data_IF_537485680841
#
_entry.id   IF_537485680841
#
_cell.length_a   1.000
_cell.length_b   1.000
_cell.length_c   1.000
_cell.angle_alpha   90.00
_cell.angle_beta   90.00
_cell.angle_gamma   90.00
#
_symmetry.space_group_name_H-M   'P 1'
#
loop_
_entity.id
_entity.type
_entity.pdbx_description
1 polymer ?
#
# COMPACT_ATOMS: atom_id res chain seq x y z
N UNK A 1 -22.03 21.32 12.91
CA UNK A 1 -20.67 20.27 12.38
C UNK A 1 -19.77 20.81 11.24
N UNK A 2 -18.68 21.49 11.70
CA UNK A 2 -17.74 21.92 10.72
C UNK A 2 -16.71 21.05 9.96
N UNK A 3 -16.96 21.00 8.98
CA UNK A 3 -16.13 19.87 8.23
C UNK A 3 -14.76 20.16 8.63
N UNK A 4 -13.30 19.39 9.43
CA UNK A 4 -12.09 19.98 9.66
C UNK A 4 -11.22 20.09 8.95
N UNK A 5 -10.31 21.23 8.61
CA UNK A 5 -9.58 21.31 7.37
C UNK A 5 -8.72 20.11 7.19
N UNK A 6 -7.77 19.77 8.04
CA UNK A 6 -7.42 18.47 7.77
C UNK A 6 -8.32 17.04 7.23
N UNK A 7 -9.71 17.18 8.01
CA UNK A 7 -10.24 16.09 6.78
C UNK A 7 -10.60 15.97 5.84
N UNK A 8 -10.63 17.49 5.44
CA UNK A 8 -11.08 17.66 3.65
C UNK A 8 -9.18 17.45 3.21
N UNK A 9 -8.41 17.68 3.53
CA UNK A 9 -7.11 18.09 3.18
C UNK A 9 -6.50 16.16 3.37
N UNK A 10 -7.20 15.10 3.95
CA UNK A 10 -6.84 14.09 3.91
C UNK A 10 -8.32 13.25 2.96
N UNK A 11 -9.28 13.89 2.85
CA UNK A 11 -9.72 12.98 1.52
C UNK A 11 -9.15 13.75 0.44
N UNK A 12 -9.22 14.74 0.06
CA UNK A 12 -8.44 15.28 -1.08
C UNK A 12 -7.34 14.47 -1.68
N UNK A 13 -6.10 13.84 -0.15
CA UNK A 13 -5.19 13.35 -0.66
C UNK A 13 -5.49 11.83 -0.90
N UNK A 14 -6.35 11.39 -0.21
CA UNK A 14 -6.80 10.08 -0.70
C UNK A 14 -7.61 10.19 -2.17
N UNK A 15 -8.27 10.79 -2.76
CA UNK A 15 -8.85 10.94 -3.94
C UNK A 15 -7.59 10.47 -4.94
N UNK A 16 -6.89 11.99 -4.82
CA UNK A 16 -5.57 11.81 -5.43
C UNK A 16 -5.10 10.77 -5.74
N UNK A 17 -4.20 10.04 -4.65
CA UNK A 17 -3.92 8.91 -4.49
C UNK A 17 -4.32 7.81 -5.16
N UNK A 18 -5.51 7.92 -5.17
CA UNK A 18 -6.39 6.37 -5.95
C UNK A 18 -6.83 7.11 -7.34
N UNK A 19 -6.37 8.35 -7.73
CA UNK A 19 -6.83 8.46 -8.97
C UNK A 19 -5.38 8.35 -10.10
N UNK A 20 -3.89 8.20 -9.21
CA UNK A 20 -2.93 8.17 -9.89
C UNK A 20 -2.69 6.84 -9.45
N UNK A 21 -3.26 5.94 -9.12
CA UNK A 21 -2.75 4.43 -8.66
C UNK A 21 -3.81 4.29 -9.98
N UNK A 22 -4.93 4.48 -9.98
CA UNK A 22 -5.88 3.86 -11.70
C UNK A 22 -5.21 4.37 -12.58
N UNK A 23 -4.45 5.57 -13.17
CA UNK A 23 -3.78 6.07 -14.22
C UNK A 23 -2.33 4.95 -14.31
N UNK A 24 -1.75 4.83 -13.18
CA UNK A 24 -0.87 3.90 -13.48
C UNK A 24 -0.95 2.69 -14.11
N UNK A 25 -2.03 2.06 -13.29
CA UNK A 25 -2.32 0.45 -13.55
C UNK A 25 -2.89 1.03 -14.67
N UNK A 26 -3.69 1.40 -15.83
CA UNK A 26 -4.35 1.98 -16.74
C UNK A 26 -3.18 1.73 -17.73
N UNK A 27 -1.85 3.08 -17.64
CA UNK A 27 -0.78 3.21 -18.28
C UNK A 27 0.06 1.86 -18.17
N UNK A 28 0.33 1.04 -17.55
CA UNK A 28 1.39 -0.06 -17.24
C UNK A 28 0.21 -1.58 -17.12
N UNK A 29 0.60 -2.22 -17.78
CA UNK A 29 0.19 -3.60 -17.93
C UNK A 29 0.94 -4.02 -16.43
N UNK A 30 0.20 -4.00 -15.69
CA UNK A 30 0.59 -5.07 -14.55
C UNK A 30 0.17 -7.03 -14.96
N UNK A 31 1.36 -7.01 -15.09
CA UNK A 31 1.23 -8.58 -15.86
C UNK A 31 1.13 -9.38 -14.37
N UNK A 32 -0.03 -9.60 -14.07
CA UNK A 32 -0.03 -10.45 -12.82
C UNK A 32 0.61 -11.55 -12.63
N UNK A 33 0.76 -12.25 -13.78
CA UNK A 33 0.82 -13.24 -14.39
C UNK A 33 2.17 -13.46 -15.37
N UNK A 34 2.76 -12.95 -15.45
CA UNK A 34 3.98 -12.56 -16.67
C UNK A 34 5.04 -14.11 -16.21
N UNK A 35 5.27 -14.17 -14.69
CA UNK A 35 5.90 -14.67 -14.70
C UNK A 35 5.16 -16.39 -14.13
N UNK A 36 4.00 -16.65 -14.51
CA UNK A 36 3.75 -17.55 -13.95
C UNK A 36 2.61 -18.41 -15.79
N UNK A 37 4.20 -18.54 -16.81
CA UNK A 37 4.09 -18.81 -17.54
C UNK A 37 4.90 -20.63 -17.43
N UNK A 38 5.09 -20.94 -18.45
CA UNK A 38 5.79 -22.57 -18.66
C UNK A 38 7.65 -22.16 -18.58
N UNK A 39 7.74 -20.78 -18.55
CA UNK A 39 9.16 -20.37 -18.76
C UNK A 39 8.95 -20.08 -17.08
N UNK A 40 8.93 -20.24 -16.29
CA UNK A 40 9.08 -19.63 -15.23
C UNK A 40 10.33 -19.67 -14.45
N UNK A 41 10.55 -18.62 -13.28
CA UNK A 41 11.95 -18.01 -12.90
C UNK A 41 12.12 -19.38 -11.50
N UNK A 42 13.15 -20.28 -11.67
CA UNK A 42 12.96 -21.46 -10.52
C UNK A 42 14.27 -20.69 -9.79
N UNK A 43 13.32 -20.59 -8.55
CA UNK A 43 14.32 -20.08 -7.32
C UNK A 43 15.11 -21.22 -6.89
N UNK A 44 16.32 -21.79 -6.38
CA UNK A 44 16.92 -22.40 -5.48
C UNK A 44 16.80 -22.88 -4.68
N UNK A 45 15.80 -24.26 -4.46
CA UNK A 45 15.15 -24.63 -2.61
C UNK A 45 15.95 -25.29 -1.97
N UNK A 46 17.56 -25.60 -2.51
CA UNK A 46 18.67 -26.38 -1.94
C UNK A 46 19.24 -25.32 -1.02
N UNK A 47 19.51 -23.94 -1.06
CA UNK A 47 20.23 -23.28 -0.06
C UNK A 47 19.30 -22.52 0.29
N UNK A 48 18.98 -21.41 0.86
CA UNK A 48 18.37 -20.21 1.91
C UNK A 48 17.13 -20.08 1.27
N UNK A 49 15.87 -20.16 1.37
CA UNK A 49 14.96 -20.08 0.45
C UNK A 49 14.39 -18.94 0.76
N UNK A 50 15.00 -17.94 1.93
CA UNK A 50 14.48 -16.76 2.21
C UNK A 50 15.09 -15.28 1.74
N UNK A 51 16.43 -15.52 1.40
CA UNK A 51 17.33 -14.81 0.48
C UNK A 51 16.85 -15.37 -1.30
N UNK A 52 16.75 -16.13 -1.52
CA UNK A 52 16.49 -16.49 -2.77
C UNK A 52 15.00 -16.17 -3.37
N UNK A 53 14.05 -16.12 -2.24
CA UNK A 53 12.77 -15.12 -2.80
C UNK A 53 13.23 -14.24 -2.69
N UNK A 54 13.81 -13.40 -2.05
CA UNK A 54 13.90 -12.17 -1.69
C UNK A 54 14.23 -11.54 -2.64
N UNK A 55 15.46 -12.16 -3.83
CA UNK A 55 15.89 -12.02 -4.57
C UNK A 55 15.30 -11.43 -6.28
N UNK A 56 14.57 -12.69 -6.22
CA UNK A 56 13.26 -13.28 -6.94
C UNK A 56 12.11 -11.82 -6.77
N UNK A 57 11.88 -11.79 -5.95
CA UNK A 57 10.63 -10.65 -5.41
C UNK A 57 11.06 -9.16 -6.21
N UNK A 58 12.42 -9.04 -5.68
CA UNK A 58 13.01 -7.68 -5.70
C UNK A 58 13.67 -7.32 -7.50
N UNK A 59 14.11 -8.44 -8.08
CA UNK A 59 14.40 -8.20 -9.55
C UNK A 59 12.99 -8.40 -10.59
N UNK A 60 12.02 -9.18 -10.07
CA UNK A 60 11.00 -9.52 -10.87
C UNK A 60 9.81 -9.07 -10.31
N UNK A 61 9.31 -8.97 -9.49
CA UNK A 61 7.98 -8.15 -8.83
C UNK A 61 8.26 -6.95 -7.54
N UNK A 62 8.84 -5.78 -7.90
CA UNK A 62 9.39 -5.19 -7.00
C UNK A 62 8.14 -3.93 -6.94
N UNK A 63 7.38 -3.69 -7.96
CA UNK A 63 6.04 -2.91 -7.81
C UNK A 63 5.16 -3.94 -7.06
N UNK A 64 4.81 -5.23 -7.03
CA UNK A 64 3.92 -5.82 -5.50
C UNK A 64 4.55 -5.59 -4.43
N UNK A 65 5.83 -5.92 -4.03
CA UNK A 65 6.54 -5.78 -2.70
C UNK A 65 6.21 -4.01 -2.29
N UNK A 66 6.46 -2.96 -3.26
CA UNK A 66 6.11 -1.80 -2.79
C UNK A 66 4.86 -1.42 -2.44
N UNK A 67 3.58 -1.95 -3.15
CA UNK A 67 2.46 -2.22 -3.31
C UNK A 67 2.15 -2.50 -1.43
N UNK A 68 2.95 -3.50 -1.33
CA UNK A 68 2.20 -4.13 -0.16
C UNK A 68 2.92 -3.63 1.15
N UNK A 69 3.89 -2.90 1.11
CA UNK A 69 4.16 -1.99 2.21
C UNK A 69 3.11 -0.88 2.18
N UNK A 70 2.62 -0.40 1.10
CA UNK A 70 1.86 0.97 1.33
C UNK A 70 0.29 0.73 1.96
N UNK A 71 -0.13 -0.99 1.43
CA UNK A 71 -1.13 -1.68 2.24
C UNK A 71 -0.86 -1.82 3.51
N UNK A 72 0.56 -2.37 3.65
CA UNK A 72 0.70 -2.41 5.33
C UNK A 72 0.26 -0.67 6.05
N UNK A 73 0.87 -0.06 5.36
CA UNK A 73 0.81 1.61 5.98
C UNK A 73 -0.43 1.93 5.95
N UNK A 74 -1.03 1.94 4.94
CA UNK A 74 -2.28 2.37 4.99
C UNK A 74 -3.28 1.72 6.14
N UNK A 75 -3.22 0.58 5.94
CA UNK A 75 -3.74 -0.06 7.61
C UNK A 75 -3.68 -0.26 8.81
N UNK A 76 -2.27 0.29 8.81
CA UNK A 76 -1.98 0.87 10.36
C UNK A 76 -2.09 2.31 10.51
N UNK A 77 -2.07 3.14 9.66
CA UNK A 77 -3.20 4.66 9.56
C UNK A 77 -4.28 3.99 9.95
N UNK A 78 -5.25 3.45 9.05
CA UNK A 78 -6.62 3.45 9.41
C UNK A 78 -6.96 2.70 10.67
N UNK A 79 -6.20 2.08 11.21
CA UNK A 79 -6.15 1.61 12.68
C UNK A 79 -6.10 2.61 13.73
N UNK A 80 -5.13 3.32 13.04
CA UNK A 80 -4.83 4.23 13.84
C UNK A 80 -6.11 5.67 14.30
N UNK A 81 -6.26 5.58 13.36
CA UNK A 81 -7.34 6.97 12.88
C UNK A 81 -8.59 6.26 13.62
N UNK A 82 -8.84 5.17 13.81
CA UNK A 82 -10.11 4.74 14.31
C UNK A 82 -9.88 4.65 15.75
N UNK A 83 -8.61 4.29 16.22
CA UNK A 83 -8.43 4.01 17.33
C UNK A 83 -8.02 5.56 18.27
N UNK A 84 -8.68 6.87 17.25
CA UNK A 84 -8.16 8.13 17.67
C UNK A 84 -9.39 8.41 18.42
N UNK A 85 -9.41 8.85 19.60
CA UNK A 85 -10.09 9.49 20.52
C UNK A 85 -10.72 10.74 20.29
N UNK A 86 -11.78 10.82 20.36
CA UNK A 86 -12.18 12.32 19.92
C UNK A 86 -11.86 13.37 20.98
N UNK A 87 -10.80 13.81 21.27
CA UNK A 87 -9.96 14.53 21.98
C UNK A 87 -10.05 16.30 21.99
N UNK A 88 -11.33 16.36 21.41
CA UNK A 88 -11.44 17.87 21.34
C UNK A 88 -12.82 18.17 21.46
N UNK A 89 -13.93 17.46 22.55
CA UNK A 89 -14.94 18.06 23.24
C UNK A 89 -15.13 18.17 24.64
N UNK A 90 -13.84 17.82 25.52
CA UNK A 90 -13.68 18.04 26.87
C UNK A 90 -12.96 19.37 27.07
N UNK A 91 -12.24 20.46 26.01
CA UNK A 91 -11.57 21.66 26.36
C UNK A 91 -12.61 22.94 26.11
N UNK A 92 -13.89 22.50 26.08
CA UNK A 92 -14.25 23.49 25.90
C UNK A 92 -15.71 23.75 26.93
N UNK A 93 -15.11 23.08 27.56
CA UNK A 93 -16.71 23.16 29.14
C UNK A 93 -15.46 23.05 30.66
N UNK A 94 -14.30 23.99 30.32
CA UNK A 94 -13.58 24.33 31.49
C UNK A 94 -13.48 25.57 31.49
#
# INVERSE_FOLDING_TARGET
MGTDKIEITGAILAVTAILVAFIFISQNSIPAFKYANENWIKIEVSKSLGPETANFIWNYRPLDLITQAFALFGAAAGCLAILREERKEEKAND
#
